data_IF_496955293446
#
_entry.id   IF_496955293446
#
_cell.length_a   1.000
_cell.length_b   1.000
_cell.length_c   1.000
_cell.angle_alpha   90.00
_cell.angle_beta   90.00
_cell.angle_gamma   90.00
#
_symmetry.space_group_name_H-M   'P 1'
#
loop_
_entity.id
_entity.type
_entity.pdbx_description
1 polymer ?
#
# COMPACT_ATOMS: atom_id res chain seq x y z
N UNK A 1 -7.05 26.62 -0.63
CA UNK A 1 -7.70 25.13 0.36
C UNK A 1 -6.25 24.33 0.58
N UNK A 2 -6.06 23.86 1.38
CA UNK A 2 -5.35 22.34 1.25
C UNK A 2 -6.44 21.27 2.11
N UNK A 3 -6.19 20.38 1.15
CA UNK A 3 -6.98 18.87 1.56
C UNK A 3 -5.98 17.61 2.33
N UNK A 4 -6.33 17.13 3.30
CA UNK A 4 -5.20 16.14 3.54
C UNK A 4 -6.28 14.64 3.77
N UNK A 5 -6.29 13.74 3.25
CA UNK A 5 -7.23 12.39 2.93
C UNK A 5 -6.39 11.55 3.60
N UNK A 6 -6.58 11.18 5.37
CA UNK A 6 -6.32 10.23 6.08
C UNK A 6 -7.18 8.70 5.45
N UNK A 7 -6.18 8.11 5.78
CA UNK A 7 -6.75 6.62 5.54
C UNK A 7 -6.13 5.73 6.95
N UNK A 8 -6.89 5.24 7.88
CA UNK A 8 -6.96 4.02 8.53
C UNK A 8 -6.06 2.70 8.42
N UNK A 9 -6.68 2.24 6.89
CA UNK A 9 -6.75 1.00 6.22
C UNK A 9 -5.03 0.74 6.28
N UNK A 10 -3.69 1.11 6.22
CA UNK A 10 -2.72 1.25 6.44
C UNK A 10 -1.89 1.50 7.66
N UNK A 11 -2.27 2.47 7.95
CA UNK A 11 -1.59 3.33 8.88
C UNK A 11 -1.80 2.38 10.50
N UNK A 12 -3.05 2.05 10.44
CA UNK A 12 -3.96 1.19 11.88
C UNK A 12 -4.12 0.03 11.42
N UNK A 13 -3.35 -0.77 9.96
CA UNK A 13 -4.29 -2.47 9.80
C UNK A 13 -5.52 -2.36 9.81
N UNK A 14 -6.14 -1.22 9.32
CA UNK A 14 -7.98 -1.44 9.72
C UNK A 14 -7.92 -1.41 8.24
N UNK A 15 -8.02 -2.44 7.59
CA UNK A 15 -8.30 -2.06 5.73
C UNK A 15 -9.73 -2.46 5.43
N UNK A 16 -10.09 -3.52 6.36
CA UNK A 16 -11.32 -3.90 6.03
C UNK A 16 -12.39 -3.01 7.12
N UNK A 17 -12.24 -2.09 8.18
CA UNK A 17 -13.24 -1.27 8.34
C UNK A 17 -13.60 0.00 7.71
N UNK A 18 -12.79 0.51 6.47
CA UNK A 18 -13.11 1.38 5.39
C UNK A 18 -13.43 2.26 6.33
N UNK A 19 -12.18 3.34 7.44
CA UNK A 19 -12.66 4.11 7.77
C UNK A 19 -11.51 5.36 7.66
N UNK A 20 -11.36 6.85 7.71
CA UNK A 20 -10.91 7.54 7.07
C UNK A 20 -10.83 9.37 7.76
N UNK A 21 -10.74 10.40 7.46
CA UNK A 21 -11.20 11.16 7.21
C UNK A 21 -10.47 12.55 6.47
N UNK A 22 -11.09 13.42 6.05
CA UNK A 22 -10.55 14.34 5.28
C UNK A 22 -10.71 16.14 6.45
N UNK A 23 -9.17 16.05 6.14
CA UNK A 23 -8.95 17.28 7.14
C UNK A 23 -8.38 18.20 5.89
N UNK A 24 -9.73 19.67 6.32
CA UNK A 24 -9.72 21.06 5.21
C UNK A 24 -8.78 21.92 6.31
N UNK A 25 -7.55 22.39 5.42
CA UNK A 25 -7.08 23.97 5.81
C UNK A 25 -7.48 24.62 4.78
N UNK A 26 -7.87 25.97 5.42
CA UNK A 26 -7.92 27.33 4.23
C UNK A 26 -7.61 28.34 5.22
N UNK A 27 -7.29 29.45 4.17
CA UNK A 27 -7.56 30.65 4.86
C UNK A 27 -8.50 31.34 5.54
N UNK A 28 -9.75 31.10 5.55
CA UNK A 28 -10.88 31.64 5.91
C UNK A 28 -11.67 30.37 6.56
N UNK A 29 -12.47 30.81 7.71
CA UNK A 29 -13.82 29.13 8.06
C UNK A 29 -14.80 28.99 7.26
N UNK A 30 -15.25 30.73 6.23
CA UNK A 30 -16.36 30.26 5.62
C UNK A 30 -15.64 29.35 4.20
N UNK A 31 -14.93 29.10 3.96
CA UNK A 31 -14.36 28.22 3.05
C UNK A 31 -14.43 26.38 3.81
N UNK A 32 -13.94 26.75 4.78
CA UNK A 32 -13.97 25.34 5.76
C UNK A 32 -15.35 24.59 5.75
N UNK A 33 -16.41 25.62 6.18
CA UNK A 33 -17.64 25.32 6.21
C UNK A 33 -18.62 24.70 5.29
N UNK A 34 -18.16 25.74 4.45
CA UNK A 34 -19.23 25.37 3.32
C UNK A 34 -19.02 24.02 2.65
N UNK A 35 -17.29 23.79 2.37
CA UNK A 35 -16.90 22.48 2.00
C UNK A 35 -16.99 21.55 2.90
N UNK A 36 -17.03 21.40 3.88
CA UNK A 36 -17.99 20.54 5.29
C UNK A 36 -19.31 20.27 5.08
N UNK A 37 -20.18 21.13 4.88
CA UNK A 37 -21.31 21.44 4.12
C UNK A 37 -21.44 20.96 3.41
N UNK A 38 -20.81 20.72 2.20
CA UNK A 38 -21.06 20.08 1.05
C UNK A 38 -20.60 18.35 0.84
N UNK A 39 -19.32 18.36 1.83
CA UNK A 39 -18.82 16.96 1.72
C UNK A 39 -20.33 16.31 2.73
N UNK A 40 -20.59 16.61 4.07
CA UNK A 40 -21.56 16.21 4.15
C UNK A 40 -22.88 15.79 3.73
N UNK A 41 -23.56 16.32 3.17
CA UNK A 41 -24.69 16.00 2.15
C UNK A 41 -24.28 14.77 1.15
N UNK A 42 -23.11 15.25 0.37
CA UNK A 42 -23.21 14.16 -0.27
C UNK A 42 -22.24 12.91 0.24
N UNK A 43 -21.82 12.81 1.26
CA UNK A 43 -21.78 11.56 2.33
C UNK A 43 -23.49 10.89 2.45
N UNK A 44 -24.02 11.91 2.99
CA UNK A 44 -25.72 11.84 3.23
C UNK A 44 -26.28 10.93 2.16
N UNK A 45 -25.96 11.38 0.65
CA UNK A 45 -26.91 11.04 -0.44
C UNK A 45 -26.26 9.51 -1.22
N UNK A 46 -24.88 9.42 -0.65
CA UNK A 46 -24.14 8.05 -0.78
C UNK A 46 -24.13 7.02 -0.51
N UNK A 47 -23.92 7.16 1.15
CA UNK A 47 -23.53 5.92 1.21
C UNK A 47 -23.69 6.00 3.40
N UNK A 48 -24.73 7.28 3.55
CA UNK A 48 -25.29 8.22 4.74
C UNK A 48 -24.17 7.94 5.72
N UNK A 49 -23.87 7.40 6.18
CA UNK A 49 -22.36 7.26 7.18
C UNK A 49 -21.52 5.91 7.55
N UNK A 50 -20.72 6.45 8.11
CA UNK A 50 -19.38 5.47 8.65
C UNK A 50 -19.68 4.11 9.58
N UNK A 51 -18.96 3.55 9.36
CA UNK A 51 -19.05 2.42 10.72
C UNK A 51 -19.33 2.75 11.62
N UNK A 52 -19.64 3.17 13.03
CA UNK A 52 -19.04 3.50 14.34
C UNK A 52 -18.24 3.10 14.83
N UNK A 53 -18.42 1.29 14.87
CA UNK A 53 -17.53 0.66 15.79
C UNK A 53 -15.87 0.55 14.94
N UNK A 54 -15.72 1.08 13.40
CA UNK A 54 -14.26 1.43 12.93
C UNK A 54 -14.06 3.16 13.48
N UNK A 55 -14.97 4.09 13.59
CA UNK A 55 -14.65 5.00 14.67
C UNK A 55 -14.41 5.22 15.97
N UNK A 56 -14.85 4.25 16.76
CA UNK A 56 -14.46 3.99 18.25
C UNK A 56 -13.56 3.42 18.35
N UNK A 57 -12.84 2.26 17.45
CA UNK A 57 -11.68 1.40 17.33
C UNK A 57 -10.81 2.44 17.25
N UNK A 58 -10.89 3.29 16.32
CA UNK A 58 -9.47 4.38 15.51
C UNK A 58 -9.50 5.67 17.45
N UNK A 59 -11.08 6.00 18.37
CA UNK A 59 -10.16 6.76 18.99
C UNK A 59 -9.58 6.08 20.15
N UNK A 60 -10.13 4.85 20.26
CA UNK A 60 -9.58 3.90 21.69
C UNK A 60 -7.90 3.56 21.44
N UNK A 61 -7.69 3.18 19.90
CA UNK A 61 -6.23 3.13 19.57
C UNK A 61 -5.81 4.27 19.53
N UNK A 62 -6.12 5.32 19.25
CA UNK A 62 -4.96 6.70 19.46
C UNK A 62 -4.74 7.10 21.01
N UNK A 63 -5.99 6.73 21.61
CA UNK A 63 -6.33 7.52 22.82
C UNK A 63 -5.60 6.78 23.92
N UNK A 64 -6.61 5.46 24.75
CA UNK A 64 -6.88 4.84 25.36
C UNK A 64 -5.41 3.76 25.49
N UNK A 65 -5.57 2.50 23.72
CA UNK A 65 -4.27 1.93 24.15
C UNK A 65 -3.10 2.50 22.76
N UNK A 66 -2.70 3.96 22.97
CA UNK A 66 -2.01 4.45 21.97
C UNK A 66 -0.24 3.70 22.20
N UNK A 67 -0.12 3.84 23.67
CA UNK A 67 1.41 3.37 23.76
C UNK A 67 1.48 1.67 23.59
N UNK A 68 0.54 0.58 23.58
CA UNK A 68 0.60 -0.56 22.88
C UNK A 68 0.50 -0.82 21.93
N UNK A 69 -0.17 0.31 20.99
CA UNK A 69 -0.29 0.04 19.61
C UNK A 69 1.01 0.45 19.08
N UNK A 70 1.29 1.77 19.55
CA UNK A 70 2.76 2.13 18.85
C UNK A 70 3.88 1.12 19.02
N UNK A 71 3.77 0.41 19.80
CA UNK A 71 4.63 -0.85 20.16
C UNK A 71 4.95 -1.93 19.33
N UNK A 72 3.42 -1.96 19.37
CA UNK A 72 3.20 -3.51 18.27
C UNK A 72 3.33 -2.89 17.31
N UNK A 73 2.96 -1.73 16.59
CA UNK A 73 3.46 -1.06 15.44
C UNK A 73 4.23 -1.16 14.62
N UNK A 74 5.73 -1.16 15.92
CA UNK A 74 6.97 -0.87 15.64
C UNK A 74 7.75 -2.31 15.10
N UNK A 75 7.06 -3.39 15.94
CA UNK A 75 7.57 -5.30 15.51
C UNK A 75 6.94 -5.32 13.78
N UNK A 76 5.80 -4.25 13.73
CA UNK A 76 5.27 -4.65 12.24
C UNK A 76 6.19 -4.39 11.02
N UNK A 77 6.70 -3.00 11.51
CA UNK A 77 7.26 -2.27 10.80
C UNK A 77 8.47 -2.87 10.54
N UNK A 78 9.25 -3.38 11.55
CA UNK A 78 10.32 -4.04 11.36
C UNK A 78 10.63 -5.59 10.82
N UNK A 79 9.43 -6.29 10.34
CA UNK A 79 9.33 -7.17 9.88
C UNK A 79 8.95 -6.62 8.27
N UNK A 80 8.35 -5.49 8.07
CA UNK A 80 8.16 -5.16 6.96
C UNK A 80 9.67 -4.46 6.19
N UNK A 81 10.41 -4.22 6.91
CA UNK A 81 12.04 -3.58 6.41
C UNK A 81 12.54 -4.66 6.03
N UNK A 82 12.75 -6.16 7.43
CA UNK A 82 13.32 -7.27 6.67
C UNK A 82 12.82 -7.67 5.52
N UNK A 83 11.56 -7.99 5.04
CA UNK A 83 11.00 -8.10 3.98
C UNK A 83 11.19 -7.77 2.48
N UNK A 84 11.45 -6.59 2.73
CA UNK A 84 11.90 -5.28 1.40
C UNK A 84 13.02 -5.48 1.49
N UNK A 85 13.88 -5.23 2.70
CA UNK A 85 15.73 -5.23 2.50
C UNK A 85 15.97 -6.60 1.62
N UNK A 86 15.54 -7.61 1.96
CA UNK A 86 15.86 -8.80 1.19
C UNK A 86 15.76 -9.01 -0.76
N UNK A 87 14.23 -8.55 -0.74
CA UNK A 87 13.97 -8.17 -2.18
C UNK A 87 14.60 -7.20 -2.92
N UNK A 88 14.84 -6.22 -2.05
CA UNK A 88 15.59 -5.19 -2.68
C UNK A 88 17.21 -5.84 -2.91
N UNK A 89 18.01 -6.15 -1.99
CA UNK A 89 19.04 -6.74 -2.27
C UNK A 89 18.83 -7.62 -3.39
N UNK A 90 18.39 -9.02 -3.14
CA UNK A 90 18.19 -9.56 -4.18
C UNK A 90 17.72 -8.85 -5.84
N UNK A 91 16.87 -8.25 -5.60
CA UNK A 91 16.76 -7.47 -7.13
C UNK A 91 17.93 -6.96 -7.56
N UNK A 92 18.52 -6.41 -6.86
CA UNK A 92 20.01 -5.71 -7.55
C UNK A 92 21.12 -6.33 -7.40
N UNK A 93 21.50 -7.86 -6.92
CA UNK A 93 22.55 -8.56 -7.02
C UNK A 93 21.88 -9.75 -8.57
N UNK A 94 20.78 -9.53 -8.46
CA UNK A 94 20.37 -10.22 -10.20
C UNK A 94 20.00 -9.40 -11.22
N UNK A 95 20.09 -8.06 -10.63
CA UNK A 95 19.99 -6.89 -12.03
C UNK A 95 18.42 -6.51 -12.26
N UNK A 96 17.12 -6.79 -11.17
CA UNK A 96 16.10 -7.25 -11.56
C UNK A 96 15.76 -5.41 -11.33
N UNK A 97 14.80 -4.76 -12.16
CA UNK A 97 15.20 -2.97 -12.57
C UNK A 97 13.39 -3.02 -11.51
N UNK A 98 13.98 -1.70 -10.78
CA UNK A 98 12.55 -1.65 -9.90
C UNK A 98 12.47 -0.36 -9.97
N UNK A 99 11.36 0.58 -10.09
CA UNK A 99 11.41 1.81 -9.26
C UNK A 99 11.73 2.41 -7.93
N UNK A 100 12.22 3.85 -7.77
CA UNK A 100 13.04 4.13 -6.65
C UNK A 100 11.80 3.62 -5.20
N UNK A 101 12.21 3.23 -4.41
CA UNK A 101 11.31 2.26 -3.22
C UNK A 101 12.03 3.10 -1.85
N UNK A 102 11.01 3.45 -0.96
CA UNK A 102 12.21 3.90 0.10
C UNK A 102 11.18 3.24 1.81
N UNK A 103 9.95 3.00 1.10
CA UNK A 103 9.30 2.35 2.10
C UNK A 103 7.78 1.82 1.98
N UNK A 104 7.38 1.37 2.33
CA UNK A 104 5.71 1.06 1.77
C UNK A 104 5.42 -0.23 1.29
N UNK A 105 4.29 -0.98 1.43
CA UNK A 105 3.87 -1.93 1.43
C UNK A 105 4.23 -3.26 -0.10
N UNK A 106 4.49 -2.13 -1.16
CA UNK A 106 4.32 -2.64 -2.08
C UNK A 106 6.51 -2.04 -2.91
N UNK A 107 5.98 -3.23 -3.75
CA UNK A 107 7.60 -2.47 -4.72
C UNK A 107 7.23 -3.23 -6.47
N UNK A 108 7.49 -1.89 -6.86
CA UNK A 108 7.10 -1.82 -8.24
C UNK A 108 8.36 -2.28 -8.96
N UNK A 109 8.48 -3.28 -10.03
CA UNK A 109 9.26 -3.90 -10.83
C UNK A 109 9.17 -2.60 -12.20
N UNK A 110 10.02 -2.49 -12.87
CA UNK A 110 10.08 -1.46 -13.42
C UNK A 110 9.74 -2.21 -15.38
N UNK A 111 8.87 -2.12 -15.68
CA UNK A 111 8.74 -2.35 -17.10
C UNK A 111 7.63 -1.25 -17.88
N UNK A 112 8.59 -0.74 -18.51
CA UNK A 112 7.97 0.31 -19.69
C UNK A 112 6.87 -0.17 -20.43
N UNK A 113 7.26 -0.95 -21.56
CA UNK A 113 6.67 -1.57 -22.91
C UNK A 113 5.12 -2.63 -21.36
N UNK A 114 3.69 -1.79 -21.92
CA UNK A 114 3.11 -2.64 -20.93
C UNK A 114 2.70 -3.87 -21.72
N UNK A 115 3.36 -4.10 -23.50
CA UNK A 115 2.95 -5.74 -23.46
C UNK A 115 3.49 -6.59 -23.35
N UNK A 116 4.99 -5.99 -22.96
CA UNK A 116 5.71 -7.04 -22.27
C UNK A 116 4.83 -7.09 -20.67
N UNK A 117 5.39 -6.14 -20.09
CA UNK A 117 4.38 -5.81 -18.22
C UNK A 117 3.43 -6.91 -18.79
N UNK A 118 2.43 -7.17 -19.34
CA UNK A 118 1.38 -8.27 -19.66
C UNK A 118 1.51 -9.40 -19.59
N UNK A 119 3.06 -9.57 -20.64
CA UNK A 119 3.06 -11.10 -20.67
C UNK A 119 3.86 -11.96 -19.46
N UNK A 120 4.47 -10.49 -19.12
CA UNK A 120 5.36 -10.69 -17.90
C UNK A 120 4.53 -11.26 -16.31
N UNK A 121 3.27 -10.46 -16.32
CA UNK A 121 2.54 -10.32 -15.37
C UNK A 121 2.10 -11.47 -15.26
N UNK A 122 1.55 -12.41 -16.66
CA UNK A 122 0.60 -13.86 -17.49
C UNK A 122 1.70 -14.64 -16.16
N UNK A 123 3.38 -14.94 -17.35
CA UNK A 123 4.18 -15.57 -16.91
C UNK A 123 4.06 -15.58 -15.34
N UNK A 124 4.42 -14.70 -14.41
CA UNK A 124 4.21 -14.60 -12.91
C UNK A 124 2.91 -15.55 -12.25
N UNK A 125 1.96 -15.25 -12.94
CA UNK A 125 0.49 -16.15 -12.72
C UNK A 125 1.12 -17.66 -12.71
N UNK A 126 1.34 -18.35 -13.58
CA UNK A 126 1.75 -19.32 -14.43
C UNK A 126 2.67 -20.23 -13.94
N UNK A 127 3.85 -19.39 -12.61
CA UNK A 127 4.72 -19.59 -11.72
C UNK A 127 4.23 -19.67 -9.85
N UNK A 128 2.78 -18.98 -10.48
CA UNK A 128 2.45 -19.04 -8.73
C UNK A 128 2.72 -17.65 -7.84
N UNK A 129 3.01 -16.76 -8.46
CA UNK A 129 3.53 -15.49 -8.14
C UNK A 129 2.60 -14.31 -8.45
N UNK A 130 1.92 -14.26 -7.36
CA UNK A 130 0.55 -13.05 -8.03
C UNK A 130 1.25 -11.77 -7.65
N UNK A 131 0.42 -11.18 -8.52
CA UNK A 131 0.89 -9.45 -8.12
C UNK A 131 -0.02 -8.57 -9.01
N UNK A 132 0.59 -7.91 -9.21
CA UNK A 132 -0.73 -6.52 -9.48
C UNK A 132 -0.22 -6.05 -11.08
N UNK A 133 -0.52 -6.08 -12.42
CA UNK A 133 -0.40 -4.86 -13.33
C UNK A 133 -0.77 -3.62 -12.51
N UNK A 134 0.39 -2.77 -13.43
CA UNK A 134 0.22 -1.29 -12.74
C UNK A 134 0.64 -0.46 -14.37
N UNK A 135 -0.11 0.79 -14.36
CA UNK A 135 0.69 1.59 -15.42
C UNK A 135 2.34 1.29 -15.66
N UNK A 136 2.96 0.88 -16.99
CA UNK A 136 4.88 0.87 -16.54
C UNK A 136 5.38 0.00 -15.96
N UNK A 137 4.37 -1.21 -15.03
CA UNK A 137 5.24 -1.99 -14.23
C UNK A 137 4.22 -3.13 -13.51
N UNK A 138 5.06 -3.67 -12.75
CA UNK A 138 4.12 -5.03 -11.75
C UNK A 138 4.49 -4.58 -10.12
N UNK A 139 3.44 -4.48 -9.60
CA UNK A 139 3.50 -4.35 -8.49
C UNK A 139 3.67 -5.13 -7.18
N UNK A 140 4.20 -5.48 -6.68
CA UNK A 140 4.75 -6.66 -5.35
C UNK A 140 4.37 -6.33 -4.11
N UNK A 141 3.80 -7.59 -3.33
CA UNK A 141 3.34 -6.78 -2.04
C UNK A 141 4.10 -7.63 -1.34
N UNK A 142 5.02 -7.05 -1.02
CA UNK A 142 6.27 -7.68 -0.39
C UNK A 142 5.69 -8.14 1.39
N UNK A 143 4.72 -7.06 1.68
CA UNK A 143 3.62 -6.99 3.03
C UNK A 143 3.09 -8.51 3.26
N UNK A 144 2.73 -8.70 2.12
CA UNK A 144 1.98 -10.33 2.04
C UNK A 144 2.82 -11.75 1.64
N UNK A 145 3.88 -11.53 1.72
CA UNK A 145 4.72 -12.70 1.75
C UNK A 145 5.75 -12.80 2.87
N UNK A 146 5.56 -14.00 3.93
CA UNK A 146 6.36 -14.21 4.55
C UNK A 146 8.31 -13.90 4.24
N UNK A 147 8.92 -13.92 5.19
CA UNK A 147 10.44 -13.95 5.08
C UNK A 147 10.80 -14.97 4.32
N UNK A 148 11.14 -16.48 4.82
CA UNK A 148 10.95 -17.46 3.99
C UNK A 148 11.09 -16.98 2.65
N UNK A 149 9.37 -16.93 2.31
CA UNK A 149 9.11 -17.15 1.05
C UNK A 149 9.62 -15.98 -0.21
N UNK A 150 10.27 -14.96 0.96
CA UNK A 150 10.43 -13.57 -0.24
C UNK A 150 11.87 -13.89 -0.69
N UNK A 151 13.06 -14.66 0.50
CA UNK A 151 14.24 -14.93 -0.53
C UNK A 151 14.34 -15.92 -1.25
N UNK A 152 14.93 -15.60 -2.24
CA UNK A 152 14.75 -16.13 -3.78
C UNK A 152 13.71 -15.66 -4.74
N UNK A 153 12.89 -15.09 -4.55
CA UNK A 153 11.53 -14.51 -5.04
C UNK A 153 12.39 -13.27 -6.14
N UNK A 154 12.99 -12.56 -6.05
CA UNK A 154 13.39 -11.37 -6.82
C UNK A 154 14.38 -12.03 -8.03
N UNK A 155 15.10 -13.17 -7.30
CA UNK A 155 15.52 -13.77 -8.62
C UNK A 155 15.02 -14.46 -9.54
N UNK A 156 13.81 -15.85 -9.18
CA UNK A 156 13.24 -16.26 -9.63
C UNK A 156 12.47 -15.21 -10.79
N UNK A 157 11.75 -14.00 -9.96
CA UNK A 157 11.05 -13.05 -11.09
C UNK A 157 12.04 -12.94 -12.56
N UNK A 158 13.22 -12.45 -11.95
CA UNK A 158 14.42 -11.95 -12.84
C UNK A 158 14.52 -13.45 -14.21
N UNK A 159 15.03 -14.43 -13.54
CA UNK A 159 14.81 -15.75 -14.61
C UNK A 159 13.40 -15.91 -15.41
N UNK A 160 12.28 -15.86 -15.04
CA UNK A 160 11.13 -15.68 -15.84
C UNK A 160 11.00 -14.75 -16.75
N UNK A 161 11.53 -12.93 -16.40
CA UNK A 161 11.62 -12.04 -17.18
C UNK A 161 12.26 -12.33 -18.56
N UNK A 162 13.86 -13.00 -18.22
CA UNK A 162 14.96 -13.36 -19.05
C UNK A 162 13.94 -14.23 -20.35
N UNK A 163 13.81 -15.58 -20.13
CA UNK A 163 12.75 -16.21 -20.38
C UNK A 163 11.97 -15.79 -21.73
N UNK A 164 11.14 -14.72 -21.36
CA UNK A 164 10.54 -14.09 -21.96
C UNK A 164 11.18 -13.17 -23.41
N UNK A 165 12.18 -12.58 -22.83
CA UNK A 165 13.15 -11.37 -23.70
C UNK A 165 13.85 -12.52 -24.92
N UNK A 166 14.07 -13.60 -24.76
CA UNK A 166 14.65 -14.60 -25.51
C UNK A 166 13.35 -14.75 -26.93
#
# INVERSE_FOLDING_TARGET
MITVAFSCSKTLTSYGMRCGALILFAQNETDVNDTMTVMEKYARATWSNINNSAMDNFVYVVTDNRDNFLKEKETYIDIMKERSDIFLKEAKDCGLDIYPYKEGFFVTLKIEDQKLAEKVHSAFMDHHIYTVLVNKGIRVAVCSVSVPKVKGLAKKMKDIINCLSE
#
